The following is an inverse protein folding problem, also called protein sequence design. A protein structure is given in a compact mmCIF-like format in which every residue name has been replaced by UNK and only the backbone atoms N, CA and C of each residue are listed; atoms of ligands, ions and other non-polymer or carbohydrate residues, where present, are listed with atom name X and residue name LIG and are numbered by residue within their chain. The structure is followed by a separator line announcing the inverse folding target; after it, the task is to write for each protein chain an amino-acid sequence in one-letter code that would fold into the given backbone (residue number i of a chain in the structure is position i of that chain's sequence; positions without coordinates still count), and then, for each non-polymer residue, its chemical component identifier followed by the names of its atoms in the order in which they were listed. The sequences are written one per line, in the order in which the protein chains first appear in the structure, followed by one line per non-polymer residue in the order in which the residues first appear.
data_IF_983076676459
#
_entry.id   IF_983076676459
#
_cell.length_a   1.000
_cell.length_b   1.000
_cell.length_c   1.000
_cell.angle_alpha   90.00
_cell.angle_beta   90.00
_cell.angle_gamma   90.00
#
_symmetry.space_group_name_H-M   'P 1'
#
loop_
_entity.id
_entity.type
_entity.pdbx_description
1 polymer ?
#
# COMPACT_ATOMS: atom_id res chain seq x y z
N UNK A 1 -1.88 -9.44 6.75
CA UNK A 1 -2.07 -11.04 7.24
C UNK A 1 -1.29 -11.85 6.73
N UNK A 2 -0.83 -13.38 7.23
CA UNK A 2 0.32 -14.20 6.94
C UNK A 2 -0.33 -15.13 5.93
N UNK A 3 0.14 -15.61 4.97
CA UNK A 3 0.01 -16.49 3.55
C UNK A 3 0.81 -17.55 3.64
N UNK A 4 0.26 -18.75 3.14
CA UNK A 4 1.26 -19.62 2.96
C UNK A 4 2.02 -19.90 1.58
N UNK A 5 1.82 -18.80 0.75
CA UNK A 5 2.45 -18.44 -1.15
C UNK A 5 3.73 -18.25 -0.94
N UNK A 6 5.00 -18.15 0.21
CA UNK A 6 5.95 -17.26 -0.33
C UNK A 6 6.75 -16.21 -0.63
N UNK A 7 5.07 -15.59 -0.83
CA UNK A 7 5.08 -14.01 -1.74
C UNK A 7 4.02 -13.20 -1.42
N UNK A 8 4.16 -11.90 -0.90
CA UNK A 8 3.30 -11.21 -0.39
C UNK A 8 2.62 -10.68 -1.44
N UNK A 9 0.80 -10.59 -1.62
CA UNK A 9 0.14 -10.27 -1.98
C UNK A 9 -0.39 -8.55 -1.72
N UNK A 10 -1.08 -7.94 -2.55
CA UNK A 10 -1.14 -6.44 -2.39
C UNK A 10 -2.32 -6.62 -3.03
N UNK A 11 -3.48 -6.06 -2.23
CA UNK A 11 -4.86 -5.67 -2.62
C UNK A 11 -4.90 -4.22 -2.82
N UNK A 12 -5.51 -3.43 -3.52
CA UNK A 12 -5.67 -1.87 -3.50
C UNK A 12 -6.84 -1.44 -3.95
N UNK A 13 -7.13 -0.59 -2.75
CA UNK A 13 -9.37 -0.05 -2.79
C UNK A 13 -8.82 1.46 -2.83
N UNK A 14 -9.54 1.78 -4.56
CA UNK A 14 -9.72 2.97 -4.60
C UNK A 14 -10.76 3.47 -4.84
N UNK A 15 -11.61 4.16 -4.05
CA UNK A 15 -13.50 4.56 -3.92
C UNK A 15 -13.39 5.14 -4.93
N UNK A 16 -14.73 5.31 -5.90
CA UNK A 16 -15.42 6.21 -6.23
C UNK A 16 -15.41 7.39 -5.62
N UNK A 17 -15.89 7.26 -4.51
CA UNK A 17 -16.46 8.33 -3.74
C UNK A 17 -15.45 9.09 -3.41
N UNK A 18 -13.81 8.98 -3.08
CA UNK A 18 -12.82 9.58 -2.83
C UNK A 18 -12.46 10.17 -4.36
N UNK A 19 -12.12 9.68 -5.09
CA UNK A 19 -12.05 9.84 -6.43
C UNK A 19 -12.78 9.50 -7.54
N UNK A 20 -13.25 10.60 -8.31
CA UNK A 20 -14.13 10.75 -9.08
C UNK A 20 -13.56 10.11 -11.12
N UNK A 21 -12.98 10.52 -11.45
CA UNK A 21 -12.33 10.33 -12.16
C UNK A 21 -11.17 9.00 -12.22
N UNK A 22 -11.91 7.78 -13.01
CA UNK A 22 -11.09 6.87 -13.39
C UNK A 22 -9.25 6.74 -13.71
N UNK A 23 -8.61 8.13 -14.35
CA UNK A 23 -7.65 7.88 -14.35
C UNK A 23 -6.69 8.24 -13.31
N UNK A 24 -7.56 8.76 -12.02
CA UNK A 24 -6.92 9.30 -10.50
C UNK A 24 -6.99 7.95 -9.75
N UNK A 25 -7.33 7.14 -10.20
CA UNK A 25 -7.78 5.78 -9.47
C UNK A 25 -6.46 5.02 -9.74
N UNK A 26 -6.22 4.99 -11.11
CA UNK A 26 -5.46 4.36 -11.75
C UNK A 26 -4.47 4.40 -11.28
N UNK A 27 -3.71 6.52 -11.70
CA UNK A 27 -2.17 6.90 -10.78
C UNK A 27 -1.82 6.17 -9.65
N UNK A 28 -3.60 6.05 -8.37
CA UNK A 28 -2.94 6.31 -7.05
C UNK A 28 -2.73 4.20 -6.75
N UNK A 29 -3.56 3.64 -7.69
CA UNK A 29 -3.23 2.50 -7.48
C UNK A 29 -1.90 1.47 -8.45
N UNK A 30 -1.25 2.50 -8.85
CA UNK A 30 -0.32 2.29 -9.17
C UNK A 30 0.91 3.04 -8.70
N UNK A 31 1.02 4.45 -8.22
CA UNK A 31 2.01 4.71 -6.77
C UNK A 31 1.76 3.39 -6.04
N UNK A 32 1.02 3.53 -5.33
CA UNK A 32 1.03 1.97 -4.75
C UNK A 32 1.51 0.65 -4.28
N UNK A 33 1.27 0.54 -5.89
CA UNK A 33 1.79 -0.92 -6.31
C UNK A 33 3.62 -0.71 -6.81
N UNK A 34 4.06 0.33 -7.03
CA UNK A 34 5.42 0.69 -7.56
C UNK A 34 5.78 1.04 -6.13
N UNK A 35 5.50 1.71 -5.00
CA UNK A 35 5.78 1.92 -3.59
C UNK A 35 6.01 0.00 -2.85
N UNK A 36 5.43 -0.53 -3.21
CA UNK A 36 5.12 -2.15 -2.85
C UNK A 36 6.03 -2.89 -3.13
N UNK A 37 6.53 -2.86 -4.61
CA UNK A 37 7.47 -3.89 -5.54
C UNK A 37 9.04 -3.08 -5.39
N UNK A 38 8.74 -2.02 -4.77
CA UNK A 38 10.11 -1.91 -4.22
C UNK A 38 10.84 -1.99 -2.44
N UNK A 39 9.46 -2.16 -1.96
CA UNK A 39 9.92 -2.53 -0.87
C UNK A 39 10.03 -4.17 -0.51
N UNK A 40 10.59 -4.33 0.53
CA UNK A 40 11.08 -5.86 1.45
C UNK A 40 9.70 -6.80 1.82
N UNK A 41 8.58 -5.81 2.19
CA UNK A 41 7.82 -6.53 2.50
C UNK A 41 7.01 -7.54 1.23
N UNK A 42 7.63 -7.53 -0.29
CA UNK A 42 6.98 -8.06 -1.50
C UNK A 42 7.45 -9.61 -0.95
N UNK A 43 8.68 -9.44 -0.16
CA UNK A 43 9.25 -11.22 0.11
C UNK A 43 9.18 -11.67 0.92
N UNK A 44 7.83 -10.88 1.83
CA UNK A 44 7.60 -11.68 3.13
C UNK A 44 5.89 -12.53 2.52
N UNK A 45 5.57 -13.23 3.29
CA UNK A 45 4.15 -14.06 3.08
C UNK A 45 2.87 -13.28 3.65
N UNK A 46 3.21 -12.35 3.08
CA UNK A 46 1.86 -11.16 4.31
C UNK A 46 1.03 -10.57 3.13
N UNK A 47 0.03 -11.28 3.15
CA UNK A 47 -1.60 -9.84 2.48
C UNK A 47 -1.57 -8.83 3.18
N UNK A 48 -1.59 -7.56 1.94
CA UNK A 48 -1.86 -6.20 2.43
C UNK A 48 -2.50 -6.28 2.06
N UNK A 49 -3.58 -5.25 2.24
CA UNK A 49 -4.76 -4.26 2.00
C UNK A 49 -4.52 -2.88 2.14
N UNK A 50 -4.44 -2.42 1.00
CA UNK A 50 -4.42 -0.87 1.32
C UNK A 50 -5.62 0.24 0.79
N UNK A 51 -6.33 0.34 1.59
CA UNK A 51 -7.37 1.06 1.17
C UNK A 51 -7.39 2.56 1.24
N UNK A 52 -7.45 3.57 -0.11
CA UNK A 52 -7.38 4.77 -0.06
C UNK A 52 -8.76 5.62 0.62
N UNK A 53 -8.78 6.46 2.01
CA UNK A 53 -9.87 6.83 2.60
C UNK A 53 -10.01 8.30 2.24
N UNK A 54 -9.21 8.74 1.99
CA UNK A 54 -9.28 10.28 1.38
C UNK A 54 -8.03 10.78 0.13
N UNK A 55 -8.15 11.59 -0.95
CA UNK A 55 -7.63 11.80 -1.48
C UNK A 55 -7.23 13.27 -1.56
N UNK A 56 -5.92 13.30 -0.93
CA UNK A 56 -5.51 14.88 -0.50
C UNK A 56 -5.77 15.51 -1.92
N UNK A 57 -5.56 16.70 -2.18
CA UNK A 57 -5.01 17.88 -3.02
C UNK A 57 -3.58 17.55 -3.16
N UNK A 58 -3.03 17.08 -2.22
CA UNK A 58 -1.77 17.18 -1.81
C UNK A 58 -0.28 16.76 -3.26
N UNK A 59 0.40 17.46 -3.77
CA UNK A 59 1.14 17.33 -4.49
C UNK A 59 1.67 15.36 -4.34
N UNK A 60 2.10 15.29 -5.93
CA UNK A 60 2.33 13.54 -5.97
C UNK A 60 3.79 13.41 -5.14
N UNK A 61 4.87 14.28 -5.23
CA UNK A 61 5.31 13.94 -3.90
C UNK A 61 4.92 13.63 -2.50
N UNK A 62 4.62 14.81 -2.37
CA UNK A 62 3.64 14.51 -0.80
C UNK A 62 2.87 13.10 -0.62
N UNK A 63 2.56 13.24 -1.53
CA UNK A 63 1.60 11.50 -1.51
C UNK A 63 2.58 10.58 -1.61
N UNK A 64 3.53 10.43 -2.26
CA UNK A 64 4.87 9.44 -2.52
C UNK A 64 5.35 9.09 -0.60
N UNK A 65 5.91 10.21 -0.38
CA UNK A 65 6.61 9.97 1.30
C UNK A 65 5.33 10.03 2.22
N UNK A 66 4.26 10.55 2.06
CA UNK A 66 3.54 9.44 2.96
C UNK A 66 3.01 8.13 2.87
N UNK A 67 3.00 7.79 1.52
CA UNK A 67 2.98 6.46 1.83
C UNK A 67 4.21 5.83 1.67
N UNK A 68 5.50 6.06 1.53
CA UNK A 68 6.62 5.25 2.22
C UNK A 68 6.47 5.54 3.49
N UNK A 69 6.59 6.17 3.90
CA UNK A 69 6.11 6.30 5.74
C UNK A 69 4.95 5.12 6.43
N UNK A 70 3.78 5.33 5.83
CA UNK A 70 3.02 3.96 5.56
C UNK A 70 3.34 2.79 6.06
N UNK A 71 4.00 2.39 4.50
CA UNK A 71 4.96 1.55 4.13
C UNK A 71 5.83 0.50 5.53
N UNK A 72 6.63 1.57 5.82
CA UNK A 72 7.52 1.23 6.96
C UNK A 72 7.09 0.93 8.49
N UNK A 73 5.84 1.59 8.27
CA UNK A 73 5.36 1.40 9.88
C UNK A 73 4.69 -0.12 9.59
N UNK A 74 3.71 -0.72 8.42
CA UNK A 74 3.43 -2.13 8.37
C UNK A 74 4.66 -2.70 8.21
N UNK A 75 6.36 -2.88 8.05
CA UNK A 75 7.24 -3.64 8.27
C UNK A 75 7.63 -4.03 9.59
N UNK A 76 7.49 -2.72 10.90
CA UNK A 76 7.41 -3.09 12.00
C UNK A 76 6.47 -3.48 12.75
N UNK A 77 5.44 -3.65 12.24
CA UNK A 77 4.36 -4.70 12.93
C UNK A 77 4.12 -5.65 12.43
N UNK A 78 4.40 -5.99 10.79
CA UNK A 78 4.75 -7.38 10.89
C UNK A 78 5.70 -8.01 11.68
N UNK A 79 6.69 -7.33 11.65
CA UNK A 79 7.55 -8.16 12.49
C UNK A 79 7.09 -8.51 13.77
N UNK A 80 6.75 -8.15 14.38
CA UNK A 80 5.95 -7.93 15.64
C UNK A 80 4.92 -9.21 15.85
N UNK A 81 4.09 -9.24 14.70
CA UNK A 81 3.37 -9.80 14.77
C UNK A 81 2.98 -11.21 14.15
N UNK A 82 4.79 -11.58 13.67
CA UNK A 82 5.04 -12.65 13.28
C UNK A 82 5.70 -13.64 14.39
N UNK A 83 5.96 -12.75 15.65
CA UNK A 83 6.88 -13.61 16.81
C UNK A 83 5.89 -13.56 17.46
N UNK A 84 4.31 -13.83 17.50
CA UNK A 84 3.10 -13.83 18.11
C UNK A 84 1.88 -14.85 17.56
#
# INVERSE_FOLDING_TARGET
MPNNNGKARLGVIASKRCMSKAVTRNKCKRMVREIFRLHPLKDTSVDVVVQVRNFSTLSAVAQRIELIRLFSQLEVLCERSLLS
#
